data_IF_425860211084
#
_entry.id   IF_425860211084
#
_cell.length_a   1.000
_cell.length_b   1.000
_cell.length_c   1.000
_cell.angle_alpha   90.00
_cell.angle_beta   90.00
_cell.angle_gamma   90.00
#
_symmetry.space_group_name_H-M   'P 1'
#
loop_
_entity.id
_entity.type
_entity.pdbx_description
1 polymer ?
#
# COMPACT_ATOMS: atom_id res chain seq x y z
N UNK A 1 9.95 3.55 31.14
CA UNK A 1 10.57 2.81 30.46
C UNK A 1 10.02 1.25 29.76
N UNK A 2 8.92 1.45 29.00
CA UNK A 2 9.03 0.40 28.48
C UNK A 2 9.49 -0.74 28.03
N UNK A 3 10.30 -2.03 27.74
CA UNK A 3 11.09 -3.01 27.38
C UNK A 3 10.33 -3.87 26.41
N UNK A 4 10.66 -4.06 25.20
CA UNK A 4 10.39 -4.93 24.34
C UNK A 4 11.70 -5.45 23.48
N UNK A 5 11.73 -6.50 23.40
CA UNK A 5 12.82 -7.84 23.24
C UNK A 5 12.53 -7.62 21.41
N UNK A 6 14.04 -7.78 20.92
CA UNK A 6 13.92 -7.96 19.24
C UNK A 6 13.21 -8.99 19.03
N UNK A 7 13.62 -10.16 19.67
CA UNK A 7 12.96 -11.66 19.21
C UNK A 7 11.50 -11.52 19.28
N UNK A 8 10.32 -10.27 20.13
CA UNK A 8 9.26 -10.46 20.14
C UNK A 8 8.63 -9.69 18.49
N UNK A 9 9.77 -8.60 18.29
CA UNK A 9 9.50 -7.96 16.91
C UNK A 9 9.70 -8.58 15.79
N UNK A 10 10.65 -9.78 16.02
CA UNK A 10 10.74 -11.00 14.43
C UNK A 10 9.90 -11.73 14.43
N UNK A 11 9.33 -12.27 15.61
CA UNK A 11 8.18 -13.00 15.84
C UNK A 11 7.13 -12.56 15.15
N UNK A 12 6.71 -11.68 15.69
CA UNK A 12 5.87 -10.49 15.00
C UNK A 12 5.43 -9.87 13.63
N UNK A 13 6.54 -9.70 13.56
CA UNK A 13 6.61 -8.94 11.73
C UNK A 13 6.53 -10.57 10.72
N UNK A 14 7.59 -11.38 11.45
CA UNK A 14 7.15 -13.33 10.46
C UNK A 14 5.76 -13.31 10.46
N UNK A 15 4.86 -13.71 11.51
CA UNK A 15 3.42 -13.98 11.74
C UNK A 15 2.51 -12.71 11.06
N UNK A 16 2.53 -11.07 10.68
CA UNK A 16 2.30 -10.57 10.29
C UNK A 16 2.56 -10.55 8.67
N UNK A 17 3.75 -10.75 7.84
CA UNK A 17 3.98 -11.06 6.74
C UNK A 17 3.33 -11.77 5.85
N UNK A 18 3.06 -13.41 6.62
CA UNK A 18 2.42 -14.52 6.34
C UNK A 18 0.66 -13.97 6.00
N UNK A 19 0.88 -13.47 7.01
CA UNK A 19 -1.03 -12.88 7.14
C UNK A 19 -1.72 -12.01 5.98
N UNK A 20 -0.80 -11.03 5.84
CA UNK A 20 -0.78 -9.74 5.60
C UNK A 20 -0.86 -10.15 3.90
N UNK A 21 -0.50 -11.77 3.03
CA UNK A 21 -0.44 -12.27 1.97
C UNK A 21 -1.01 -13.06 1.95
N UNK A 22 -2.27 -13.83 2.18
CA UNK A 22 -3.16 -14.59 2.78
C UNK A 22 -4.59 -13.95 2.85
N UNK A 23 -4.72 -13.03 3.89
CA UNK A 23 -6.01 -13.04 4.24
C UNK A 23 -5.82 -11.11 3.82
N UNK A 24 -6.65 -10.89 2.69
CA UNK A 24 -7.32 -9.99 2.57
C UNK A 24 -7.96 -8.93 3.74
N UNK A 25 -7.93 -7.62 3.46
CA UNK A 25 -8.48 -6.69 4.63
C UNK A 25 -9.84 -6.34 3.90
N UNK A 26 -10.46 -6.65 5.76
CA UNK A 26 -12.39 -6.54 5.26
C UNK A 26 -12.56 -5.44 4.44
N UNK A 27 -11.74 -3.98 4.83
CA UNK A 27 -12.21 -3.10 3.62
C UNK A 27 -11.97 -3.29 2.32
N UNK A 28 -11.18 -3.48 2.17
CA UNK A 28 -10.99 -3.98 0.74
C UNK A 28 -11.56 -5.19 -0.33
N UNK A 29 -12.20 -6.35 0.79
CA UNK A 29 -12.84 -7.50 0.08
C UNK A 29 -14.39 -6.37 0.12
N UNK A 30 -15.14 -5.76 1.35
CA UNK A 30 -16.09 -4.59 1.08
C UNK A 30 -16.46 -3.81 0.26
N UNK A 31 -14.88 -3.55 -0.55
CA UNK A 31 -15.02 -2.57 -1.66
C UNK A 31 -15.07 -3.48 -2.71
N UNK A 32 -14.41 -4.11 -3.14
CA UNK A 32 -14.75 -5.36 -4.08
C UNK A 32 -16.00 -5.90 -4.25
N UNK A 33 -16.77 -6.41 -3.28
CA UNK A 33 -17.90 -6.93 -3.30
C UNK A 33 -18.71 -6.01 -3.74
N UNK A 34 -19.01 -4.23 -3.03
CA UNK A 34 -19.81 -3.62 -3.10
C UNK A 34 -19.63 -3.47 -5.23
N UNK A 35 -18.16 -3.02 -5.70
CA UNK A 35 -17.72 -3.00 -6.95
C UNK A 35 -18.29 -4.00 -7.63
N UNK A 36 -18.41 -5.47 -7.41
CA UNK A 36 -19.34 -6.48 -8.13
C UNK A 36 -20.74 -6.19 -8.12
N UNK A 37 -21.40 -5.94 -7.12
CA UNK A 37 -22.53 -5.54 -7.12
C UNK A 37 -23.38 -4.27 -7.75
N UNK A 38 -22.08 -3.59 -7.88
CA UNK A 38 -22.53 -2.07 -8.85
C UNK A 38 -22.49 -2.53 -10.12
N UNK A 39 -21.46 -3.43 -11.05
CA UNK A 39 -21.11 -3.45 -12.05
C UNK A 39 -22.43 -4.09 -12.49
N UNK A 40 -22.01 -3.53 -14.26
CA UNK A 40 -23.66 -3.79 -15.25
C UNK A 40 -23.16 -4.70 -16.56
N UNK A 41 -21.44 -4.62 -16.68
CA UNK A 41 -20.75 -5.18 -17.66
C UNK A 41 -20.36 -6.64 -16.78
N UNK A 42 -20.99 -7.58 -17.77
CA UNK A 42 -21.49 -9.28 -17.52
C UNK A 42 -19.64 -9.54 -17.67
N UNK A 43 -18.52 -9.23 -18.69
CA UNK A 43 -17.47 -9.96 -18.77
C UNK A 43 -16.75 -9.41 -16.92
N UNK A 44 -16.99 -7.72 -16.68
CA UNK A 44 -15.97 -6.80 -15.72
C UNK A 44 -17.00 -7.82 -14.34
N UNK A 45 -17.82 -8.20 -14.50
CA UNK A 45 -18.45 -8.99 -13.16
C UNK A 45 -18.41 -10.18 -13.00
N UNK A 46 -17.55 -10.89 -14.39
CA UNK A 46 -17.15 -11.92 -14.08
C UNK A 46 -15.85 -12.61 -13.14
N UNK A 47 -14.97 -10.92 -13.77
CA UNK A 47 -13.52 -10.77 -13.48
C UNK A 47 -13.55 -10.39 -11.86
N UNK A 48 -14.59 -9.71 -11.31
CA UNK A 48 -14.65 -9.63 -9.96
C UNK A 48 -15.10 -10.56 -9.10
N UNK A 49 -15.64 -11.43 -9.77
CA UNK A 49 -15.89 -12.70 -9.05
C UNK A 49 -14.87 -13.52 -9.08
N UNK A 50 -14.11 -13.56 -9.94
CA UNK A 50 -13.13 -14.60 -10.15
C UNK A 50 -11.77 -13.62 -9.01
N UNK A 51 -11.96 -12.63 -8.57
CA UNK A 51 -10.98 -11.75 -7.37
C UNK A 51 -11.37 -12.67 -6.09
N UNK A 52 -12.98 -12.33 -6.20
CA UNK A 52 -13.51 -12.70 -4.93
C UNK A 52 -13.29 -14.08 -4.68
N UNK A 53 -13.45 -15.22 -5.13
CA UNK A 53 -13.33 -16.30 -5.55
C UNK A 53 -11.42 -17.00 -4.73
N UNK A 54 -10.69 -16.09 -5.58
CA UNK A 54 -9.37 -15.97 -5.07
C UNK A 54 -8.74 -15.92 -4.24
N UNK A 55 -9.03 -14.75 -3.52
CA UNK A 55 -8.77 -14.33 -1.84
C UNK A 55 -9.66 -15.25 -1.20
N UNK A 56 -10.93 -15.87 -1.49
CA UNK A 56 -11.82 -16.93 -0.64
C UNK A 56 -10.93 -18.24 -1.00
N UNK A 57 -10.26 -18.06 -1.89
CA UNK A 57 -9.24 -20.07 -2.03
C UNK A 57 -8.09 -19.42 -0.98
N UNK A 58 -7.68 -18.52 -1.18
CA UNK A 58 -6.41 -18.09 -0.52
C UNK A 58 -6.33 -18.16 1.42
N UNK A 59 -7.24 -17.54 1.70
CA UNK A 59 -7.59 -17.32 3.05
C UNK A 59 -8.14 -18.82 3.52
N UNK A 60 -9.13 -19.50 2.91
CA UNK A 60 -9.32 -20.64 3.39
C UNK A 60 -8.24 -21.95 3.19
N UNK A 61 -7.02 -21.86 2.48
CA UNK A 61 -6.21 -23.10 1.99
C UNK A 61 -4.82 -22.06 2.80
N UNK A 62 -5.29 -21.06 3.50
CA UNK A 62 -3.62 -20.41 4.11
C UNK A 62 -2.56 -20.40 2.57
N UNK A 63 -2.87 -19.79 1.62
CA UNK A 63 -1.91 -19.85 0.32
C UNK A 63 -2.01 -18.42 0.50
N UNK A 64 -0.90 -17.62 -0.36
CA UNK A 64 -0.34 -16.15 -0.78
C UNK A 64 -1.45 -16.09 -2.07
N UNK A 65 -2.13 -14.97 -2.20
CA UNK A 65 -3.22 -14.27 -2.66
C UNK A 65 -2.94 -14.16 -4.40
N UNK A 66 -1.60 -13.80 -3.86
CA UNK A 66 -0.77 -13.36 -5.30
C UNK A 66 0.19 -14.08 -5.35
N UNK A 67 0.83 -15.00 -6.79
CA UNK A 67 2.23 -14.54 -6.82
C UNK A 67 3.41 -13.42 -6.60
N UNK A 68 3.32 -12.49 -6.81
CA UNK A 68 4.11 -11.39 -6.58
C UNK A 68 3.03 -11.13 -5.01
N UNK A 69 4.75 -12.07 -4.05
CA UNK A 69 4.57 -11.51 -2.29
C UNK A 69 5.23 -10.61 -2.12
N UNK A 70 5.54 -9.61 -2.93
CA UNK A 70 6.48 -8.43 -2.96
C UNK A 70 7.31 -8.21 -2.04
N UNK A 71 7.74 -6.91 -2.03
CA UNK A 71 8.90 -6.30 -0.65
C UNK A 71 8.19 -6.19 0.43
N UNK A 72 9.20 -6.68 1.59
CA UNK A 72 8.41 -6.35 2.44
C UNK A 72 7.92 -4.94 2.96
N UNK A 73 7.36 -3.95 2.81
CA UNK A 73 7.51 -3.27 3.61
C UNK A 73 6.74 -3.14 5.04
N UNK A 74 7.72 -2.06 5.90
CA UNK A 74 7.41 -2.27 7.45
C UNK A 74 7.61 -0.36 8.06
N UNK A 75 6.46 -0.61 8.62
CA UNK A 75 6.07 0.63 8.98
C UNK A 75 5.86 0.60 10.68
N UNK A 76 6.62 1.70 11.33
CA UNK A 76 6.80 1.32 12.96
C UNK A 76 6.45 2.77 13.25
N UNK A 77 5.58 2.97 14.44
CA UNK A 77 5.52 4.01 15.35
C UNK A 77 6.08 3.18 16.68
N UNK A 78 6.55 4.08 17.10
CA UNK A 78 7.59 3.78 18.39
C UNK A 78 7.30 4.94 19.42
N UNK A 79 6.60 4.34 20.50
CA UNK A 79 6.10 5.40 21.64
C UNK A 79 7.90 6.01 21.96
N UNK A 80 8.01 7.00 22.66
CA UNK A 80 8.88 8.01 23.02
C UNK A 80 9.08 7.01 24.51
N UNK A 81 8.49 6.32 25.26
CA UNK A 81 8.94 5.54 26.55
C UNK A 81 8.72 4.45 25.90
N UNK A 82 9.37 3.63 24.71
CA UNK A 82 9.89 2.48 24.55
C UNK A 82 11.58 2.21 24.53
N UNK A 83 11.81 1.41 24.91
CA UNK A 83 13.32 0.86 24.82
C UNK A 83 13.28 -0.91 24.29
N UNK A 84 13.78 -0.61 22.97
CA UNK A 84 13.95 -2.02 22.28
C UNK A 84 15.49 -2.33 22.68
N UNK A 85 15.14 -3.99 23.34
CA UNK A 85 16.82 -4.57 24.06
C UNK A 85 17.24 -5.41 22.57
N UNK A 86 17.79 -5.00 22.07
CA UNK A 86 18.66 -5.83 20.77
C UNK A 86 18.14 -4.94 19.78
N UNK A 87 19.01 -5.28 17.82
CA UNK A 87 19.22 -4.57 17.25
C UNK A 87 17.70 -4.45 16.19
N UNK A 88 17.02 -3.32 16.06
CA UNK A 88 15.25 -3.12 15.81
C UNK A 88 15.71 -3.55 14.33
N UNK A 89 16.76 -3.24 13.38
CA UNK A 89 16.85 -3.14 11.75
C UNK A 89 17.24 -4.79 11.63
N UNK A 90 18.01 -5.64 12.28
CA UNK A 90 18.10 -7.36 12.41
C UNK A 90 16.79 -7.63 12.76
N UNK A 91 16.24 -7.62 13.81
CA UNK A 91 14.85 -7.70 14.19
C UNK A 91 13.57 -7.79 13.62
N UNK A 92 13.32 -6.69 12.72
CA UNK A 92 12.49 -6.88 11.53
C UNK A 92 13.27 -7.73 10.61
N UNK A 93 14.51 -7.81 10.02
CA UNK A 93 14.88 -8.52 8.77
C UNK A 93 15.01 -9.93 8.68
N UNK A 94 15.22 -10.44 10.20
CA UNK A 94 14.89 -11.90 10.69
C UNK A 94 13.52 -12.13 10.99
N UNK A 95 12.36 -11.34 10.68
CA UNK A 95 11.31 -11.61 10.94
C UNK A 95 10.58 -11.72 9.41
N UNK A 96 11.06 -10.76 8.27
CA UNK A 96 10.62 -11.08 7.26
C UNK A 96 11.53 -12.32 6.37
N UNK A 97 12.92 -12.55 7.12
CA UNK A 97 13.68 -13.77 6.19
C UNK A 97 13.12 -15.10 6.93
N UNK A 98 12.46 -14.83 7.83
CA UNK A 98 11.11 -16.02 8.21
C UNK A 98 9.94 -15.82 8.09
N UNK A 99 9.19 -14.88 7.77
CA UNK A 99 8.01 -15.23 7.01
C UNK A 99 8.13 -15.41 5.68
N UNK A 100 8.96 -15.02 5.48
CA UNK A 100 9.17 -15.16 3.81
C UNK A 100 9.22 -17.04 3.55
N UNK A 101 10.11 -17.29 4.04
CA UNK A 101 10.67 -18.97 4.15
C UNK A 101 9.69 -19.74 4.74
N UNK A 102 9.18 -19.52 6.24
CA UNK A 102 8.08 -20.62 6.31
C UNK A 102 6.88 -20.44 5.60
N UNK A 103 6.55 -18.94 5.55
CA UNK A 103 5.17 -18.95 4.94
C UNK A 103 5.21 -19.40 3.27
N UNK A 104 6.02 -19.81 2.91
CA UNK A 104 6.59 -20.07 1.56
C UNK A 104 6.26 -19.24 0.21
N UNK A 105 6.35 -17.59 0.91
CA UNK A 105 6.55 -16.34 0.20
C UNK A 105 7.66 -16.29 -0.79
N UNK A 106 7.20 -16.00 -2.24
CA UNK A 106 8.14 -15.31 -3.25
C UNK A 106 9.15 -14.38 -3.08
N UNK A 107 10.41 -14.94 -2.51
CA UNK A 107 11.54 -13.87 -2.67
C UNK A 107 11.98 -13.22 -3.68
N UNK A 108 12.25 -12.02 -4.12
CA UNK A 108 11.50 -11.42 -5.29
C UNK A 108 13.02 -9.89 -4.82
N UNK A 109 13.33 -9.75 -3.74
CA UNK A 109 14.38 -8.59 -3.49
C UNK A 109 15.69 -8.96 -3.97
N UNK A 110 16.50 -7.80 -4.52
CA UNK A 110 18.14 -8.24 -5.33
C UNK A 110 18.88 -7.49 -4.50
N UNK A 111 19.97 -8.11 -4.31
CA UNK A 111 20.85 -7.11 -3.31
C UNK A 111 21.79 -5.97 -4.12
N UNK A 112 21.21 -6.24 -5.73
CA UNK A 112 22.20 -4.52 -6.30
C UNK A 112 20.79 -4.44 -7.20
N UNK A 113 20.38 -3.22 -7.73
CA UNK A 113 19.04 -3.08 -8.94
C UNK A 113 20.08 -3.03 -10.06
N UNK A 114 21.40 -3.14 -10.16
CA UNK A 114 22.13 -3.18 -11.50
C UNK A 114 22.29 -4.51 -11.98
N UNK A 115 23.05 -5.29 -10.89
CA UNK A 115 23.66 -6.64 -11.27
C UNK A 115 22.64 -7.54 -10.72
N UNK A 116 21.65 -7.40 -10.36
CA UNK A 116 20.19 -8.75 -10.02
C UNK A 116 20.16 -9.72 -9.65
N UNK A 117 21.06 -9.69 -8.63
CA UNK A 117 21.47 -11.21 -7.57
C UNK A 117 20.44 -11.26 -6.38
N UNK A 118 19.68 -12.25 -6.51
CA UNK A 118 18.49 -12.29 -5.49
C UNK A 118 19.53 -12.23 -4.47
N UNK A 119 18.59 -12.35 -3.09
CA UNK A 119 19.11 -12.56 -1.92
C UNK A 119 18.53 -13.08 -1.23
N UNK A 120 17.61 -14.05 -1.82
CA UNK A 120 17.30 -15.47 -1.23
C UNK A 120 16.36 -15.74 -0.08
N UNK A 121 16.18 -14.36 0.50
CA UNK A 121 15.40 -14.27 1.52
C UNK A 121 14.52 -13.16 2.25
N UNK A 122 14.08 -12.54 0.81
CA UNK A 122 13.51 -11.11 0.55
C UNK A 122 13.99 -10.25 1.97
N UNK A 123 14.94 -9.90 2.15
CA UNK A 123 15.69 -9.04 2.84
C UNK A 123 16.55 -7.90 1.85
N UNK A 124 16.56 -6.74 2.44
CA UNK A 124 16.04 -6.04 3.16
C UNK A 124 14.63 -5.37 3.71
N UNK A 125 14.17 -5.62 4.40
CA UNK A 125 12.91 -4.58 4.60
C UNK A 125 12.76 -3.16 4.19
N UNK A 126 11.95 -2.86 3.48
CA UNK A 126 11.63 -1.41 3.71
C UNK A 126 11.37 -0.69 5.00
N UNK A 127 12.15 -0.24 5.48
CA UNK A 127 11.68 0.31 6.96
C UNK A 127 11.34 1.44 7.43
N UNK A 128 10.17 2.03 7.69
CA UNK A 128 9.52 3.62 8.04
C UNK A 128 9.86 3.25 9.38
N UNK A 129 10.14 4.59 9.97
CA UNK A 129 10.12 4.60 11.06
C UNK A 129 9.47 6.22 12.11
N UNK A 130 8.32 6.29 12.82
CA UNK A 130 8.10 7.51 12.89
C UNK A 130 7.81 7.58 15.07
N UNK A 131 8.44 8.37 15.41
CA UNK A 131 8.52 8.68 16.85
C UNK A 131 7.09 9.02 17.48
N UNK A 132 6.50 8.41 18.20
CA UNK A 132 5.34 9.15 18.91
C UNK A 132 5.17 8.82 20.48
N UNK A 133 4.62 9.88 20.88
CA UNK A 133 4.18 9.82 22.31
C UNK A 133 3.99 8.59 23.23
N UNK A 134 4.11 8.02 24.17
CA UNK A 134 3.55 6.63 24.52
C UNK A 134 4.41 5.94 24.45
N UNK A 135 4.42 4.65 25.04
CA UNK A 135 4.71 3.28 25.53
C UNK A 135 4.64 1.69 24.63
N UNK A 136 3.59 2.50 23.47
CA UNK A 136 3.50 1.40 22.86
C UNK A 136 4.23 1.27 21.25
N UNK A 137 4.54 0.30 20.66
CA UNK A 137 5.32 0.06 19.44
C UNK A 137 4.39 -0.65 18.14
N UNK A 138 3.98 0.28 17.60
CA UNK A 138 2.77 -0.36 16.70
C UNK A 138 3.85 -0.81 14.83
N UNK A 139 3.58 -1.86 14.80
CA UNK A 139 4.01 -2.73 14.04
C UNK A 139 3.23 -2.74 12.65
N UNK A 140 3.37 -2.00 11.51
CA UNK A 140 2.83 -2.53 10.09
C UNK A 140 3.06 -3.23 8.86
N UNK A 141 2.93 -4.62 8.93
CA UNK A 141 3.74 -5.28 7.73
C UNK A 141 2.94 -4.92 6.69
N UNK A 142 2.92 -4.83 5.41
CA UNK A 142 2.35 -3.73 4.16
C UNK A 142 3.35 -4.41 2.92
N UNK A 143 3.31 -6.16 2.07
CA UNK A 143 3.48 -6.67 1.28
C UNK A 143 3.64 -5.49 -0.25
N UNK A 144 4.39 -5.17 -0.24
CA UNK A 144 4.20 -4.40 -1.59
C UNK A 144 4.32 -4.80 -3.20
N UNK A 145 3.63 -5.38 -3.72
CA UNK A 145 3.91 -5.75 -5.13
C UNK A 145 4.60 -4.56 -6.13
N UNK A 146 5.47 -5.84 -7.25
CA UNK A 146 6.16 -4.16 -7.83
C UNK A 146 5.03 -4.33 -9.22
N UNK A 147 4.35 -4.97 -9.76
CA UNK A 147 3.58 -4.86 -10.71
C UNK A 147 2.56 -3.28 -10.55
N UNK A 148 2.06 -2.54 -9.61
CA UNK A 148 1.71 -1.57 -8.99
C UNK A 148 2.74 -0.40 -8.78
N UNK A 149 3.62 -0.87 -8.36
CA UNK A 149 4.70 -0.11 -7.45
C UNK A 149 5.65 0.58 -8.60
N UNK A 150 5.61 0.12 -9.77
CA UNK A 150 6.64 0.61 -11.01
C UNK A 150 5.24 1.46 -11.84
N UNK A 151 3.79 1.13 -11.64
CA UNK A 151 3.08 2.74 -12.22
C UNK A 151 2.94 3.81 -11.04
N UNK A 152 3.88 3.88 -10.42
CA UNK A 152 3.66 5.17 -9.47
C UNK A 152 4.49 6.24 -10.00
N UNK A 153 4.21 7.51 -9.37
CA UNK A 153 5.06 8.41 -10.14
C UNK A 153 4.80 9.74 -9.18
N UNK A 154 5.77 10.44 -9.03
CA UNK A 154 6.38 11.81 -8.54
C UNK A 154 6.44 13.04 -9.24
N UNK A 155 5.96 14.07 -8.83
CA UNK A 155 6.10 15.59 -10.06
C UNK A 155 6.94 16.31 -8.39
N UNK A 156 7.49 17.21 -8.94
CA UNK A 156 7.25 18.65 -8.41
C UNK A 156 6.59 19.95 -9.04
N UNK A 157 5.43 19.92 -8.73
CA UNK A 157 4.67 20.99 -9.38
C UNK A 157 4.77 22.03 -8.79
N UNK A 158 4.35 23.38 -9.44
CA UNK A 158 4.45 24.57 -8.93
C UNK A 158 3.23 24.95 -8.50
N UNK A 159 3.88 25.71 -7.45
CA UNK A 159 2.44 26.33 -6.67
C UNK A 159 1.25 27.21 -7.45
N UNK A 160 1.29 27.68 -8.65
CA UNK A 160 0.47 27.94 -9.62
C UNK A 160 -0.49 26.85 -10.24
N UNK A 161 0.01 25.65 -10.02
CA UNK A 161 -0.85 24.61 -11.04
C UNK A 161 -1.92 24.79 -9.73
N UNK A 162 -2.13 24.47 -8.96
CA UNK A 162 -3.22 24.43 -7.51
C UNK A 162 -3.62 23.57 -7.56
N UNK A 163 -4.93 23.05 -7.24
CA UNK A 163 -5.63 21.74 -7.11
C UNK A 163 -5.94 21.18 -8.63
N UNK A 164 -6.16 22.10 -9.34
CA UNK A 164 -6.64 21.28 -10.84
C UNK A 164 -4.81 20.73 -11.17
N UNK A 165 -4.05 21.23 -10.93
CA UNK A 165 -2.71 20.46 -11.53
C UNK A 165 -2.56 19.34 -10.43
N UNK A 166 -2.70 19.46 -9.45
CA UNK A 166 -2.70 17.81 -8.44
C UNK A 166 -3.50 17.13 -8.95
N UNK A 167 -4.95 17.69 -9.52
CA UNK A 167 -6.00 16.58 -10.30
C UNK A 167 -5.62 15.76 -11.35
N UNK A 168 -4.75 17.11 -11.98
CA UNK A 168 -4.49 16.49 -13.85
C UNK A 168 -3.30 15.39 -13.39
N UNK A 169 -2.23 15.61 -12.80
CA UNK A 169 -1.32 14.50 -12.31
C UNK A 169 -1.58 13.42 -11.80
N UNK A 170 -3.31 13.40 -10.66
CA UNK A 170 -3.06 11.98 -10.11
C UNK A 170 -3.98 11.08 -11.25
N UNK A 171 -4.81 11.88 -12.13
CA UNK A 171 -5.45 11.27 -13.34
C UNK A 171 -4.75 10.60 -14.05
N UNK A 172 -3.87 11.46 -14.48
CA UNK A 172 -2.57 11.12 -15.89
C UNK A 172 -2.02 9.97 -15.66
N UNK A 173 -1.54 9.79 -14.21
CA UNK A 173 -0.93 8.75 -13.24
C UNK A 173 -1.36 7.21 -13.65
N UNK A 174 -2.72 7.52 -13.21
CA UNK A 174 -4.18 6.20 -13.24
C UNK A 174 -4.18 5.94 -14.72
N UNK A 175 -4.30 6.95 -15.44
CA UNK A 175 -4.17 6.57 -17.30
C UNK A 175 -3.21 5.91 -17.74
N UNK A 176 -1.91 6.34 -17.77
CA UNK A 176 -0.64 5.92 -17.62
C UNK A 176 -0.44 4.52 -17.29
N UNK A 177 -0.75 4.34 -16.27
CA UNK A 177 -0.99 3.00 -15.99
C UNK A 177 -1.59 1.50 -16.69
N UNK A 178 -2.64 2.17 -16.71
CA UNK A 178 -3.44 1.92 -17.74
C UNK A 178 -3.64 -0.06 -16.89
N UNK A 179 -4.04 -0.69 -17.35
CA UNK A 179 -4.36 -2.35 -17.05
C UNK A 179 -3.24 -2.81 -15.97
N UNK A 180 -2.13 -2.41 -16.19
CA UNK A 180 -0.41 -2.92 -15.46
C UNK A 180 -0.79 -3.06 -14.10
N UNK A 181 -1.67 -2.22 -12.93
CA UNK A 181 -1.33 -2.39 -11.87
C UNK A 181 -2.14 -3.62 -11.37
N UNK A 182 -2.95 -4.37 -12.44
CA UNK A 182 -3.88 -5.29 -12.01
C UNK A 182 -5.30 -4.44 -10.92
N UNK A 183 -5.84 -3.63 -11.99
CA UNK A 183 -7.15 -3.03 -11.31
C UNK A 183 -8.38 -3.61 -11.13
N UNK A 184 -9.15 -3.72 -10.15
CA UNK A 184 -9.70 -2.25 -9.47
C UNK A 184 -8.40 -1.63 -8.11
N UNK A 185 -7.62 -0.75 -8.30
CA UNK A 185 -6.35 -0.17 -7.51
C UNK A 185 -7.27 0.29 -6.56
N UNK A 186 -5.96 0.48 -5.31
CA UNK A 186 -5.96 1.74 -4.51
C UNK A 186 -5.11 2.74 -4.88
N UNK A 187 -5.45 4.00 -4.47
CA UNK A 187 -4.56 5.23 -4.84
C UNK A 187 -4.34 5.88 -4.01
N UNK A 188 -2.61 5.68 -3.38
CA UNK A 188 -2.50 6.93 -2.28
C UNK A 188 -1.26 8.03 -2.92
N UNK A 189 -1.92 8.93 -2.75
CA UNK A 189 -1.50 10.59 -3.03
C UNK A 189 -0.72 11.14 -1.77
N UNK A 190 0.23 11.66 -1.88
CA UNK A 190 1.46 12.17 -1.21
C UNK A 190 1.03 13.96 -1.66
N UNK A 191 0.87 14.38 -0.75
CA UNK A 191 1.19 16.18 -1.32
C UNK A 191 1.76 17.16 -0.11
N UNK A 192 2.84 18.11 -0.77
CA UNK A 192 3.80 18.88 0.47
C UNK A 192 4.68 17.96 0.65
N UNK A 193 5.76 18.42 1.83
CA UNK A 193 6.92 18.22 2.45
C UNK A 193 7.69 18.34 1.44
N UNK A 194 8.59 17.30 1.14
CA UNK A 194 10.33 17.84 0.16
C UNK A 194 10.08 16.63 -0.57
N UNK A 195 10.84 16.12 -1.77
CA UNK A 195 10.53 14.97 -2.47
C UNK A 195 10.55 13.73 -1.97
N UNK A 196 11.02 13.52 -1.23
CA UNK A 196 11.11 12.00 0.08
C UNK A 196 9.56 11.97 0.84
N UNK A 197 9.87 13.35 1.06
CA UNK A 197 8.44 12.71 2.23
C UNK A 197 6.80 12.50 1.13
N UNK A 198 6.89 13.80 -0.15
CA UNK A 198 5.80 13.17 -0.86
C UNK A 198 5.77 11.97 -1.49
N UNK A 199 6.45 11.22 -1.66
CA UNK A 199 7.06 9.88 -1.77
C UNK A 199 6.30 8.61 -0.39
N UNK A 200 6.83 8.98 0.35
CA UNK A 200 6.73 8.45 1.75
C UNK A 200 5.16 8.45 2.22
N UNK A 201 4.18 10.04 2.39
CA UNK A 201 2.88 9.85 2.11
C UNK A 201 2.43 9.21 1.19
N UNK A 202 2.44 9.66 -0.02
CA UNK A 202 1.96 8.38 -0.93
C UNK A 202 1.66 6.70 -0.74
N UNK A 203 2.76 6.28 0.21
CA UNK A 203 3.16 5.18 0.59
C UNK A 203 2.14 4.57 2.06
N UNK A 204 2.05 6.16 2.43
CA UNK A 204 1.25 5.80 4.02
C UNK A 204 -0.37 6.03 3.75
N UNK A 205 -0.43 6.35 2.83
CA UNK A 205 -1.77 6.70 2.47
C UNK A 205 -2.36 5.09 1.74
N UNK A 206 -1.76 4.18 1.43
CA UNK A 206 -2.49 2.78 1.07
C UNK A 206 -2.41 2.20 2.15
N UNK A 207 -1.99 2.51 3.63
CA UNK A 207 -1.99 2.31 4.74
C UNK A 207 -3.53 2.38 5.76
N UNK A 208 -3.62 3.49 5.11
CA UNK A 208 -5.65 3.64 5.34
C UNK A 208 -6.65 3.03 5.01
N UNK A 209 -7.63 2.73 5.45
CA UNK A 209 -8.68 1.99 5.24
C UNK A 209 -8.96 2.57 3.90
N UNK A 210 -9.78 1.78 3.10
CA UNK A 210 -10.56 2.25 1.87
C UNK A 210 -12.00 2.56 2.05
N UNK A 211 -12.48 2.48 3.19
CA UNK A 211 -13.74 2.98 3.82
C UNK A 211 -13.81 4.33 4.27
N UNK A 212 -12.58 4.40 5.04
CA UNK A 212 -12.24 6.25 5.60
C UNK A 212 -11.67 6.80 4.70
N UNK A 213 -12.42 8.04 4.60
CA UNK A 213 -12.26 9.46 4.14
C UNK A 213 -11.14 10.28 5.13
N UNK A 214 -10.53 11.46 4.53
CA UNK A 214 -9.63 12.20 4.95
C UNK A 214 -10.33 12.66 6.49
N UNK A 215 -9.75 13.09 7.42
CA UNK A 215 -10.38 13.88 8.36
C UNK A 215 -10.79 15.43 8.24
N UNK A 216 -10.11 15.80 6.93
CA UNK A 216 -9.82 17.12 6.30
C UNK A 216 -11.28 17.09 5.62
N UNK A 217 -12.19 17.99 5.44
CA UNK A 217 -13.32 17.77 4.71
C UNK A 217 -12.76 18.59 3.29
N UNK A 218 -11.86 19.04 3.24
CA UNK A 218 -11.43 19.39 1.93
C UNK A 218 -10.70 18.16 0.88
N UNK A 219 -9.77 17.58 1.74
CA UNK A 219 -9.40 16.57 1.00
C UNK A 219 -10.11 15.14 1.04
N UNK A 220 -11.29 15.23 1.93
CA UNK A 220 -12.26 14.06 1.87
C UNK A 220 -13.09 14.74 0.22
N UNK A 221 -13.38 15.67 0.14
CA UNK A 221 -13.88 15.90 -1.04
C UNK A 221 -13.61 15.30 -2.37
N UNK A 222 -12.02 15.84 -2.12
CA UNK A 222 -10.64 16.02 -3.35
C UNK A 222 -10.73 14.76 -3.33
N UNK A 223 -10.84 13.23 -2.52
CA UNK A 223 -10.54 11.78 -2.46
C UNK A 223 -12.08 11.13 -3.54
N UNK A 224 -13.12 12.08 -3.11
CA UNK A 224 -13.92 11.08 -4.00
C UNK A 224 -13.90 12.08 -5.45
N UNK A 225 -14.00 13.41 -5.16
CA UNK A 225 -13.53 13.95 -7.07
C UNK A 225 -13.16 12.94 -7.22
N UNK A 226 -11.55 12.63 -6.92
CA UNK A 226 -10.24 11.68 -7.69
C UNK A 226 -11.01 10.14 -8.23
N UNK A 227 -11.76 10.11 -7.32
CA UNK A 227 -12.32 8.20 -7.59
C UNK A 227 -13.03 8.37 -8.78
N UNK A 228 -14.10 9.35 -8.96
CA UNK A 228 -15.26 9.21 -9.46
C UNK A 228 -14.12 9.59 -11.13
N UNK A 229 -13.48 10.81 -11.03
CA UNK A 229 -12.68 10.82 -12.37
C UNK A 229 -12.22 9.76 -12.38
N UNK A 230 -11.14 9.11 -11.80
CA UNK A 230 -10.49 7.78 -11.98
C UNK A 230 -11.15 6.91 -12.97
N UNK A 231 -12.49 6.38 -11.77
CA UNK A 231 -13.40 5.57 -12.47
C UNK A 231 -14.09 5.54 -14.11
N UNK A 232 -14.43 7.02 -13.79
CA UNK A 232 -14.82 7.53 -15.46
C UNK A 232 -13.70 7.01 -16.59
N UNK A 233 -12.62 6.73 -15.89
CA UNK A 233 -11.65 6.24 -17.36
C UNK A 233 -11.95 4.95 -17.95
N UNK A 234 -12.80 4.19 -16.93
CA UNK A 234 -13.73 3.09 -17.84
C UNK A 234 -12.28 1.94 -18.13
N UNK A 235 -11.11 1.99 -17.17
CA UNK A 235 -10.07 0.73 -17.48
C UNK A 235 -10.89 -0.36 -16.84
N UNK A 236 -11.71 0.00 -15.62
CA UNK A 236 -12.09 -1.61 -15.08
C UNK A 236 -11.33 -2.19 -14.73
N UNK A 237 -11.82 -3.55 -14.25
CA UNK A 237 -11.07 -4.92 -13.28
C UNK A 237 -10.27 -5.42 -14.28
N UNK A 238 -9.13 -5.38 -13.97
CA UNK A 238 -8.10 -5.56 -14.69
C UNK A 238 -7.47 -5.26 -16.20
N UNK A 239 -8.26 -4.42 -16.12
CA UNK A 239 -7.93 -3.59 -17.48
C UNK A 239 -9.33 -4.03 -18.57
N UNK A 240 -9.99 -4.56 -18.69
CA UNK A 240 -10.71 -5.19 -19.27
C UNK A 240 -11.97 -4.36 -19.45
N UNK A 241 -12.19 -3.14 -19.06
CA UNK A 241 -13.10 -2.34 -19.68
C UNK A 241 -14.29 -2.51 -17.88
N UNK A 242 -15.14 -1.55 -17.53
CA UNK A 242 -16.30 -1.45 -16.68
C UNK A 242 -16.30 -0.49 -15.62
N UNK A 243 -16.92 -0.41 -14.99
CA UNK A 243 -17.03 1.03 -13.87
C UNK A 243 -16.52 1.46 -12.60
N UNK A 244 -15.06 0.28 -12.15
CA UNK A 244 -14.69 0.21 -11.21
C UNK A 244 -13.04 0.57 -11.71
N UNK A 245 -12.35 1.08 -12.00
CA UNK A 245 -10.82 1.76 -12.26
C UNK A 245 -10.19 0.99 -10.51
N UNK A 246 -10.88 2.07 -9.85
CA UNK A 246 -10.20 1.73 -8.47
C UNK A 246 -11.16 1.96 -7.28
N UNK A 247 -10.93 1.47 -6.15
CA UNK A 247 -11.79 1.17 -5.21
C UNK A 247 -11.41 2.58 -3.82
N UNK A 248 -10.53 2.90 -4.07
CA UNK A 248 -10.26 4.15 -2.90
C UNK A 248 -8.82 5.03 -3.49
N UNK A 249 -9.36 6.55 -3.33
CA UNK A 249 -7.88 7.10 -3.44
C UNK A 249 -7.83 7.96 -2.34
N UNK A 250 -7.06 7.98 -1.47
CA UNK A 250 -6.27 8.01 -0.02
C UNK A 250 -5.00 9.38 -0.53
N UNK A 251 -5.44 10.69 0.47
CA UNK A 251 -4.59 11.31 0.33
C UNK A 251 -3.77 11.61 1.60
N UNK A 252 -2.48 11.99 1.62
CA UNK A 252 -2.30 12.15 2.74
C UNK A 252 -1.18 13.62 2.72
N UNK A 253 -0.83 14.61 3.47
CA UNK A 253 -0.54 15.99 3.84
C UNK A 253 0.69 16.67 4.55
N UNK A 254 1.72 17.21 4.30
CA UNK A 254 2.13 17.83 4.96
C UNK A 254 2.63 19.42 4.55
N UNK A 255 2.83 20.39 5.39
CA UNK A 255 3.59 21.97 4.94
C UNK A 255 4.39 21.35 4.07
N UNK A 256 4.71 22.40 3.59
CA UNK A 256 5.66 22.53 2.56
C UNK A 256 6.30 24.04 2.04
N UNK A 257 7.55 24.12 1.45
CA UNK A 257 7.84 25.32 1.12
C UNK A 257 7.03 26.32 0.33
N UNK A 258 7.06 27.59 0.69
CA UNK A 258 6.34 28.43 -0.34
C UNK A 258 6.48 27.98 -1.94
N UNK A 259 7.25 28.07 -2.41
CA UNK A 259 8.09 28.05 -3.72
C UNK A 259 7.21 26.77 -4.06
N UNK A 260 7.46 25.52 -3.67
CA UNK A 260 6.98 24.05 -3.82
C UNK A 260 5.57 23.70 -3.84
N UNK A 261 5.10 22.62 -4.19
CA UNK A 261 3.64 21.58 -4.84
C UNK A 261 4.49 20.34 -4.91
N UNK A 262 5.07 19.77 -4.21
CA UNK A 262 5.30 18.21 -4.56
C UNK A 262 4.48 17.15 -4.02
N UNK A 263 4.28 16.71 -5.44
CA UNK A 263 3.25 15.78 -5.54
C UNK A 263 3.54 13.73 -5.99
N UNK A 264 3.47 12.97 -5.18
CA UNK A 264 3.49 11.80 -5.10
C UNK A 264 2.43 11.02 -5.10
N UNK A 265 2.43 10.24 -6.48
CA UNK A 265 1.21 9.04 -6.39
C UNK A 265 1.54 7.47 -6.46
N UNK A 266 1.24 6.79 -5.77
CA UNK A 266 1.77 5.48 -5.10
C UNK A 266 0.65 4.66 -5.64
N UNK A 267 0.56 3.51 -6.03
CA UNK A 267 -0.80 2.69 -6.71
C UNK A 267 -0.30 1.47 -6.26
N UNK A 268 -1.38 0.71 -5.56
CA UNK A 268 -1.49 -0.86 -5.15
C UNK A 268 -2.65 -1.57 -6.47
N UNK A 269 -2.04 -2.80 -6.65
CA UNK A 269 -3.65 -3.40 -7.08
C UNK A 269 -4.91 -3.83 -5.76
N UNK A 270 -5.50 -4.20 -6.85
CA UNK A 270 -6.65 -4.83 -6.38
C UNK A 270 -6.57 -5.99 -4.73
N UNK A 271 -5.04 -6.63 -4.62
CA UNK A 271 -4.40 -7.19 -3.16
C UNK A 271 -4.01 -5.68 -2.64
N UNK A 272 -4.22 -4.92 -2.52
CA UNK A 272 -4.20 -4.03 -1.38
C UNK A 272 -4.09 -4.90 0.15
N UNK A 273 -2.73 -5.13 1.26
CA UNK A 273 -3.15 -5.48 1.78
C UNK A 273 -2.15 -5.19 2.78
N UNK A 274 -2.28 -5.16 4.33
CA UNK A 274 -1.13 -4.63 5.62
C UNK A 274 -1.71 -5.34 6.68
N UNK A 275 -1.00 -6.24 7.56
CA UNK A 275 -1.52 -5.97 8.72
C UNK A 275 -0.64 -5.85 9.78
N UNK A 276 -1.24 -5.47 10.99
CA UNK A 276 -0.94 -4.30 12.24
C UNK A 276 -1.22 -5.32 13.53
N UNK A 277 -0.29 -5.02 13.83
CA UNK A 277 0.21 -5.22 15.05
C UNK A 277 0.60 -3.94 16.67
N UNK A 278 0.21 -3.99 17.58
CA UNK A 278 0.60 -3.57 18.69
C UNK A 278 1.55 -4.27 20.36
N UNK A 279 2.55 -3.40 20.40
CA UNK A 279 3.50 -4.18 21.36
C UNK A 279 3.58 -3.41 22.64
#
# INVERSE_FOLDING_TARGET
MREIDAKLITETVAALAVEANCILPSDIKSRIEKARSEEKWETAQGILDKIIENYGIAARDNMPICQDTGVCCVFLKIGQDVHITGDLTEAVNAGVKKGYGEGYLRKSVVGDPLKRVNTGDNTPAMLYTELVPGDKLEITVAPKGFGSENMSQLKMLKPSDGIEGVKAFVIKTVEEAGPNPCPPIVVGVGIGGTFDKAAYLAKKALMRSAEQRNSDEFYAELENELLDKINALGIGPQGFGGRTTALAVNIETMPTHIAGLPVAVNINCHVTRHKSAVL
#
